data_IF_378637016676
#
_entry.id   IF_378637016676
#
_cell.length_a   1.000
_cell.length_b   1.000
_cell.length_c   1.000
_cell.angle_alpha   90.00
_cell.angle_beta   90.00
_cell.angle_gamma   90.00
#
_symmetry.space_group_name_H-M   'P 1'
#
loop_
_entity.id
_entity.type
_entity.pdbx_description
1 polymer ?
#
# COMPACT_ATOMS: atom_id res chain seq x y z
N UNK A 1 -1.80 8.76 22.68
CA UNK A 1 -1.60 8.49 20.87
C UNK A 1 -2.68 8.52 20.27
N UNK A 2 -3.90 8.01 20.88
CA UNK A 2 -5.34 8.07 20.70
C UNK A 2 -5.98 9.30 19.98
N UNK A 3 -5.53 10.72 20.38
CA UNK A 3 -5.81 11.73 20.47
C UNK A 3 -5.95 12.22 18.78
N UNK A 4 -4.32 11.65 18.04
CA UNK A 4 -4.24 11.61 16.66
C UNK A 4 -5.09 10.84 15.70
N UNK A 5 -5.78 9.72 16.06
CA UNK A 5 -6.88 9.04 15.31
C UNK A 5 -8.28 9.87 15.36
N UNK A 6 -8.54 10.08 16.54
CA UNK A 6 -9.49 10.64 16.44
C UNK A 6 -10.12 11.73 16.53
N UNK A 7 -8.83 12.67 16.40
CA UNK A 7 -8.86 13.91 15.15
C UNK A 7 -8.88 13.86 13.79
N UNK A 8 -8.48 12.83 13.43
CA UNK A 8 -8.38 12.14 11.95
C UNK A 8 -10.39 11.72 11.82
N UNK A 9 -10.83 10.78 12.27
CA UNK A 9 -11.85 10.35 12.10
C UNK A 9 -12.88 11.38 12.50
N UNK A 10 -12.85 12.40 13.54
CA UNK A 10 -13.89 13.89 13.47
C UNK A 10 -13.88 15.09 12.15
N UNK A 11 -12.84 14.74 11.85
CA UNK A 11 -12.93 15.75 10.33
C UNK A 11 -13.56 15.65 9.69
N UNK A 12 -14.03 16.88 9.14
CA UNK A 12 -14.94 16.52 8.03
C UNK A 12 -14.52 17.25 6.82
N UNK A 13 -14.16 15.77 6.04
CA UNK A 13 -14.09 16.23 4.63
C UNK A 13 -14.67 16.45 3.85
N UNK A 14 -16.46 16.02 4.06
CA UNK A 14 -17.08 17.00 3.17
C UNK A 14 -17.09 18.63 3.29
N UNK A 15 -17.22 19.01 4.18
CA UNK A 15 -17.28 20.53 3.93
C UNK A 15 -15.86 21.34 3.57
N UNK A 16 -14.48 20.18 3.63
CA UNK A 16 -13.18 20.96 2.82
C UNK A 16 -13.27 20.79 1.44
N UNK A 17 -13.58 22.26 0.83
CA UNK A 17 -13.70 22.28 -0.84
C UNK A 17 -12.60 22.11 -1.18
N UNK A 18 -11.18 21.85 -0.44
CA UNK A 18 -9.83 21.39 -1.20
C UNK A 18 -10.14 19.87 -1.80
N UNK A 19 -10.69 19.28 -0.41
CA UNK A 19 -10.85 17.65 -0.48
C UNK A 19 -11.62 17.47 -1.68
N UNK A 20 -13.20 18.54 -1.87
CA UNK A 20 -14.22 17.79 -2.89
C UNK A 20 -13.51 18.30 -4.16
N UNK A 21 -12.64 19.14 -4.41
CA UNK A 21 -12.35 20.18 -5.59
C UNK A 21 -11.27 18.27 -6.13
N UNK A 22 -10.23 18.15 -5.38
CA UNK A 22 -9.33 17.15 -5.59
C UNK A 22 -10.12 15.39 -6.00
N UNK A 23 -11.10 15.34 -5.02
CA UNK A 23 -11.81 14.18 -5.54
C UNK A 23 -13.04 14.19 -6.75
N UNK A 24 -13.32 15.45 -7.19
CA UNK A 24 -14.03 15.45 -8.44
C UNK A 24 -12.51 15.27 -9.15
N UNK A 25 -11.59 15.63 -9.13
CA UNK A 25 -10.40 15.40 -10.35
C UNK A 25 -9.58 13.79 -10.49
N UNK A 26 -10.13 12.97 -9.04
CA UNK A 26 -9.74 11.46 -9.35
C UNK A 26 -11.31 10.82 -9.85
N UNK A 27 -10.68 10.14 -10.70
CA UNK A 27 -11.85 8.41 -11.31
C UNK A 27 -12.02 8.35 -10.20
N UNK A 28 -13.56 8.16 -9.88
CA UNK A 28 -14.17 7.51 -8.58
C UNK A 28 -13.22 6.90 -8.52
N UNK A 29 -13.19 6.83 -6.61
CA UNK A 29 -12.18 5.83 -5.94
C UNK A 29 -13.01 4.77 -5.88
N UNK A 30 -12.18 3.57 -6.17
CA UNK A 30 -12.90 2.18 -6.87
C UNK A 30 -13.66 1.22 -5.88
N UNK A 31 -12.84 1.59 -3.99
CA UNK A 31 -13.31 1.06 -3.48
C UNK A 31 -13.43 1.89 -2.05
N UNK A 32 -14.04 1.10 -0.80
CA UNK A 32 -13.58 2.23 0.90
C UNK A 32 -12.60 2.38 1.22
N UNK A 33 -11.18 1.53 0.58
CA UNK A 33 -10.16 1.60 1.35
C UNK A 33 -9.25 2.65 0.17
N UNK A 34 -9.69 2.91 -1.06
CA UNK A 34 -9.14 3.85 -1.73
C UNK A 34 -9.48 5.11 -1.36
N UNK A 35 -10.70 5.36 -0.76
CA UNK A 35 -11.31 6.82 -0.23
C UNK A 35 -10.55 6.93 1.10
N UNK A 36 -10.31 5.83 1.60
CA UNK A 36 -9.45 5.87 2.99
C UNK A 36 -8.26 6.50 2.84
N UNK A 37 -7.15 5.98 2.21
CA UNK A 37 -5.86 6.17 1.60
C UNK A 37 -5.63 8.02 1.19
N UNK A 38 -6.78 8.14 0.22
CA UNK A 38 -6.60 9.46 -0.23
C UNK A 38 -7.53 10.48 1.14
N UNK A 39 -8.43 9.87 1.43
CA UNK A 39 -8.62 10.94 3.46
C UNK A 39 -7.58 11.20 4.09
N UNK A 40 -6.52 10.15 3.84
CA UNK A 40 -5.19 10.05 4.90
C UNK A 40 -4.18 10.62 4.07
N UNK A 41 -4.35 10.29 2.79
CA UNK A 41 -2.90 11.15 1.57
C UNK A 41 -3.29 12.99 2.25
N UNK A 42 -4.44 13.29 2.01
CA UNK A 42 -5.22 14.58 2.19
C UNK A 42 -4.79 15.12 3.85
N UNK A 43 -5.22 14.48 4.53
CA UNK A 43 -4.88 15.11 5.78
C UNK A 43 -3.52 15.13 6.12
N UNK A 44 -2.25 14.38 5.71
CA UNK A 44 -1.48 14.43 5.78
C UNK A 44 0.01 15.10 5.12
N UNK A 45 -0.93 15.80 4.10
CA UNK A 45 -0.57 16.88 3.18
C UNK A 45 -0.35 18.53 3.76
N UNK A 46 -2.02 18.23 4.84
CA UNK A 46 -2.55 19.60 5.31
C UNK A 46 -2.81 19.95 6.60
N UNK A 47 -2.79 18.82 6.94
CA UNK A 47 -3.64 18.55 8.55
C UNK A 47 -1.93 18.13 9.59
N UNK A 48 -2.23 17.08 9.80
CA UNK A 48 -0.89 15.96 10.43
C UNK A 48 -1.13 14.86 10.35
N UNK A 49 0.11 14.38 10.25
CA UNK A 49 0.71 13.53 9.74
C UNK A 49 0.57 12.18 10.70
N UNK A 50 -0.17 11.20 9.73
CA UNK A 50 -0.81 9.52 10.28
C UNK A 50 -0.79 8.30 9.63
N UNK A 51 -0.52 7.69 9.86
CA UNK A 51 -0.52 6.43 9.43
C UNK A 51 -1.38 5.45 9.05
N UNK A 52 -1.78 5.02 7.79
CA UNK A 52 -2.72 4.14 7.21
C UNK A 52 -2.78 3.09 8.52
N UNK A 53 -1.76 2.11 8.57
CA UNK A 53 -1.90 0.92 9.42
C UNK A 53 -2.24 1.18 10.62
N UNK A 54 -1.78 2.15 11.43
CA UNK A 54 -1.86 2.58 12.67
C UNK A 54 -2.95 2.69 13.08
N UNK A 55 -4.27 3.52 12.27
CA UNK A 55 -5.47 3.82 11.92
C UNK A 55 -6.38 2.88 11.89
N UNK A 56 -6.38 1.55 10.92
CA UNK A 56 -6.58 0.58 10.64
C UNK A 56 -6.51 -0.09 12.03
N UNK A 57 -5.16 -0.35 12.85
CA UNK A 57 -5.51 -0.75 14.09
C UNK A 57 -6.14 -0.17 15.48
N UNK A 58 -6.68 0.81 15.10
CA UNK A 58 -6.87 2.09 16.18
C UNK A 58 -8.70 1.05 15.57
N UNK A 59 -9.37 1.42 14.19
CA UNK A 59 -10.44 0.87 13.93
C UNK A 59 -10.80 -0.32 14.62
N UNK A 60 -9.90 -1.50 14.13
CA UNK A 60 -9.84 -2.88 15.07
C UNK A 60 -10.08 -3.14 16.99
N UNK A 61 -9.24 -1.77 17.22
CA UNK A 61 -9.69 -1.98 18.69
C UNK A 61 -10.82 -0.91 19.23
N UNK A 62 -11.75 -0.33 18.70
CA UNK A 62 -13.00 0.12 18.65
C UNK A 62 -13.81 -0.88 18.21
N UNK A 63 -13.83 -1.49 17.66
CA UNK A 63 -14.80 -2.71 17.09
C UNK A 63 -14.91 -3.88 18.14
N UNK A 64 -13.69 -3.95 18.48
CA UNK A 64 -13.40 -4.85 19.99
C UNK A 64 -13.85 -4.04 21.22
N UNK A 65 -13.46 -2.93 21.59
CA UNK A 65 -14.04 -2.35 22.33
C UNK A 65 -16.10 -2.37 22.54
N UNK A 66 -16.44 -2.49 21.27
CA UNK A 66 -18.00 -2.28 21.11
C UNK A 66 -18.48 -4.08 20.91
N UNK A 67 -17.71 -4.49 21.19
CA UNK A 67 -18.36 -6.39 21.20
C UNK A 67 -17.84 -6.62 22.74
N UNK A 68 -17.12 -6.08 23.47
CA UNK A 68 -17.08 -6.62 25.28
C UNK A 68 -18.42 -5.66 25.83
N UNK A 69 -18.51 -4.77 24.95
CA UNK A 69 -20.04 -3.90 26.05
C UNK A 69 -21.11 -4.50 25.38
N UNK A 70 -21.48 -4.96 24.14
CA UNK A 70 -22.24 -5.64 23.94
C UNK A 70 -22.39 -7.26 24.32
N UNK A 71 -21.40 -7.71 24.45
CA UNK A 71 -21.21 -8.85 24.98
C UNK A 71 -21.73 -8.81 26.85
N UNK A 72 -21.17 -7.76 27.48
CA UNK A 72 -21.67 -7.84 28.87
C UNK A 72 -23.36 -7.48 28.72
N UNK A 73 -24.22 -7.46 27.83
CA UNK A 73 -25.43 -7.05 27.73
C UNK A 73 -26.08 -8.08 27.62
N UNK A 74 -25.51 -9.46 26.99
CA UNK A 74 -25.89 -10.65 26.75
C UNK A 74 -25.63 -12.10 27.96
N UNK A 75 -24.55 -12.00 29.09
CA UNK A 75 -24.42 -13.08 29.62
C UNK A 75 -25.84 -12.56 30.72
N UNK A 76 -26.75 -12.15 30.51
CA UNK A 76 -28.11 -12.91 31.43
C UNK A 76 -29.06 -13.91 30.38
N UNK A 77 -28.50 -14.47 30.00
CA UNK A 77 -29.48 -16.01 29.75
C UNK A 77 -28.31 -16.88 28.83
N UNK A 78 -28.38 -17.93 29.85
CA UNK A 78 -27.50 -19.22 28.86
C UNK A 78 -26.63 -19.97 29.27
N UNK A 79 -26.37 -21.27 29.86
CA UNK A 79 -25.57 -21.57 30.06
C UNK A 79 -25.32 -22.77 28.44
N UNK A 80 -24.15 -23.00 28.73
CA UNK A 80 -24.23 -24.92 27.69
C UNK A 80 -22.76 -24.76 26.66
N UNK A 81 -21.44 -25.56 26.62
CA UNK A 81 -20.88 -26.55 26.21
C UNK A 81 -20.63 -26.44 25.17
N UNK A 82 -18.77 -26.66 25.39
CA UNK A 82 -18.34 -27.68 24.86
C UNK A 82 -18.27 -27.94 23.43
N UNK A 83 -17.36 -28.20 22.39
CA UNK A 83 -15.26 -28.51 22.64
C UNK A 83 -14.82 -28.43 21.09
N UNK A 84 -13.81 -28.71 21.21
CA UNK A 84 -12.97 -29.82 20.01
C UNK A 84 -13.13 -29.27 18.62
N UNK A 85 -11.65 -28.95 17.79
CA UNK A 85 -10.60 -29.52 17.81
C UNK A 85 -10.18 -29.14 16.04
N UNK A 86 -9.15 -28.07 16.05
CA UNK A 86 -7.80 -28.61 14.98
C UNK A 86 -8.31 -29.63 13.87
N UNK A 87 -7.56 -29.53 12.76
CA UNK A 87 -7.21 -30.22 11.39
C UNK A 87 -7.15 -29.18 10.35
N UNK A 88 -5.87 -28.78 9.31
CA UNK A 88 -4.38 -29.62 8.88
C UNK A 88 -4.06 -28.66 8.03
N UNK A 89 -3.05 -28.50 7.29
CA UNK A 89 -1.75 -27.62 6.71
C UNK A 89 -2.33 -28.73 5.23
N UNK A 90 -2.77 -28.07 4.13
CA UNK A 90 -2.27 -28.88 2.77
C UNK A 90 -1.31 -28.15 1.90
N UNK A 91 -0.16 -28.59 1.82
CA UNK A 91 0.86 -28.12 1.12
C UNK A 91 0.27 -28.65 -0.63
N UNK A 92 0.14 -28.03 -1.56
CA UNK A 92 0.20 -28.59 -2.83
C UNK A 92 1.63 -28.30 -3.66
N UNK A 93 2.60 -29.02 -3.42
CA UNK A 93 3.46 -28.51 -4.81
C UNK A 93 2.92 -29.22 -6.13
N UNK A 94 2.52 -28.37 -7.00
CA UNK A 94 2.50 -28.70 -8.40
C UNK A 94 3.04 -27.66 -9.45
N UNK A 95 3.68 -28.42 -10.53
CA UNK A 95 4.62 -27.96 -11.23
C UNK A 95 4.14 -26.82 -12.54
N UNK A 96 4.72 -25.64 -12.92
CA UNK A 96 4.54 -25.04 -14.05
C UNK A 96 4.08 -25.34 -15.47
N UNK A 97 2.98 -24.30 -15.38
CA UNK A 97 3.13 -23.45 -16.58
C UNK A 97 1.37 -22.66 -16.44
N UNK A 98 1.82 -20.99 -15.59
CA UNK A 98 1.11 -20.43 -16.31
C UNK A 98 1.09 -19.47 -15.31
N UNK A 99 1.81 -18.34 -15.13
CA UNK A 99 2.01 -17.42 -14.26
C UNK A 99 0.97 -16.34 -14.30
N UNK A 100 -0.06 -16.75 -13.95
CA UNK A 100 -0.94 -15.61 -13.06
C UNK A 100 -0.65 -14.38 -12.25
N UNK A 101 -0.89 -13.20 -12.36
CA UNK A 101 -0.91 -12.56 -11.63
C UNK A 101 -1.13 -12.72 -9.49
N UNK A 102 -0.57 -13.74 -9.11
CA UNK A 102 -0.25 -14.33 -7.74
C UNK A 102 0.46 -12.98 -7.09
N UNK A 103 -0.37 -12.10 -6.38
CA UNK A 103 0.06 -11.08 -5.18
C UNK A 103 1.26 -11.66 -4.71
N UNK A 104 2.68 -12.17 -4.68
CA UNK A 104 3.45 -12.77 -3.62
C UNK A 104 4.07 -11.55 -2.50
N UNK A 105 3.78 -12.22 -1.52
CA UNK A 105 4.15 -11.43 -0.44
C UNK A 105 5.84 -10.88 -0.87
N UNK A 106 5.76 -9.34 0.59
CA UNK A 106 7.44 -9.17 0.14
C UNK A 106 8.35 -10.27 0.75
N UNK A 107 8.23 -10.73 1.78
CA UNK A 107 9.37 -11.93 2.51
C UNK A 107 9.33 -12.81 1.16
N UNK A 108 8.78 -13.24 0.12
CA UNK A 108 8.36 -14.25 -0.77
C UNK A 108 9.08 -13.86 -1.84
N UNK A 109 9.00 -12.72 -2.53
CA UNK A 109 9.96 -12.01 -3.25
C UNK A 109 11.75 -11.56 -2.83
N UNK A 110 11.29 -11.33 -1.64
CA UNK A 110 12.83 -11.15 -0.90
C UNK A 110 13.66 -13.00 -0.88
N UNK A 111 13.30 -13.51 -0.44
CA UNK A 111 13.70 -15.04 -0.58
C UNK A 111 14.27 -15.01 -2.18
N UNK A 112 13.50 -15.27 -3.10
CA UNK A 112 13.97 -14.83 -4.77
C UNK A 112 14.91 -14.36 -5.01
N UNK A 113 14.94 -13.01 -4.62
CA UNK A 113 15.73 -12.18 -4.46
C UNK A 113 16.95 -13.22 -3.86
N UNK A 114 16.99 -13.70 -3.22
CA UNK A 114 18.30 -13.89 -2.43
C UNK A 114 19.06 -15.42 -2.71
N UNK A 115 18.12 -15.72 -3.15
CA UNK A 115 18.33 -17.63 -4.03
C UNK A 115 18.47 -17.25 -5.45
N UNK A 116 18.62 -16.01 -6.13
CA UNK A 116 18.79 -15.38 -7.51
C UNK A 116 17.68 -15.56 -8.77
N UNK A 117 16.39 -16.35 -8.28
CA UNK A 117 15.52 -16.51 -8.28
C UNK A 117 15.02 -15.48 -9.85
N UNK A 118 13.94 -16.29 -10.77
CA UNK A 118 13.63 -15.63 -11.39
C UNK A 118 11.82 -14.39 -10.75
N UNK A 119 11.68 -13.86 -10.70
CA UNK A 119 10.54 -12.74 -10.27
C UNK A 119 9.28 -12.24 -11.19
N UNK A 120 8.57 -13.62 -10.80
CA UNK A 120 6.87 -13.30 -11.65
C UNK A 120 6.82 -11.96 -12.07
N UNK A 121 6.24 -11.26 -13.61
CA UNK A 121 6.23 -10.16 -13.49
C UNK A 121 7.08 -9.65 -14.08
N UNK A 122 8.30 -9.47 -14.19
CA UNK A 122 9.44 -8.78 -14.43
C UNK A 122 10.25 -9.22 -15.77
N UNK A 123 9.88 -8.37 -16.57
CA UNK A 123 10.74 -8.40 -18.44
C UNK A 123 12.41 -8.32 -18.00
N UNK A 124 13.03 -9.61 -18.59
CA UNK A 124 14.20 -9.25 -18.74
C UNK A 124 14.47 -8.36 -20.27
N UNK A 125 15.01 -6.98 -20.14
CA UNK A 125 15.18 -6.31 -21.24
C UNK A 125 17.30 -7.09 -21.65
N UNK A 126 16.88 -7.00 -23.02
CA UNK A 126 18.38 -7.56 -23.51
C UNK A 126 19.10 -6.47 -23.61
N UNK A 127 19.43 -5.68 -22.59
CA UNK A 127 20.27 -4.35 -22.46
C UNK A 127 21.93 -5.08 -22.54
N UNK A 128 22.26 -4.32 -23.49
CA UNK A 128 23.72 -4.10 -23.99
C UNK A 128 24.92 -2.90 -23.47
N UNK A 129 25.87 -3.25 -22.93
CA UNK A 129 26.79 -2.01 -22.92
C UNK A 129 26.66 -1.61 -23.82
N UNK A 130 26.69 -0.16 -24.27
CA UNK A 130 27.01 0.77 -24.75
C UNK A 130 28.63 0.90 -24.98
N UNK A 131 29.21 -0.05 -25.12
CA UNK A 131 31.06 0.26 -24.66
C UNK A 131 31.96 1.05 -26.13
N UNK A 132 30.82 1.63 -26.74
CA UNK A 132 31.16 2.32 -28.07
C UNK A 132 32.19 3.52 -27.52
N UNK A 133 32.96 3.94 -28.02
CA UNK A 133 34.13 5.38 -28.28
C UNK A 133 33.24 6.29 -28.44
N UNK A 134 33.43 7.42 -27.38
CA UNK A 134 32.70 8.72 -28.08
C UNK A 134 32.79 9.27 -28.99
N UNK A 135 31.71 9.66 -29.33
CA UNK A 135 31.58 10.57 -30.90
C UNK A 135 32.51 11.53 -30.99
N UNK A 136 33.32 11.73 -31.97
CA UNK A 136 34.28 12.83 -31.61
C UNK A 136 33.12 14.50 -32.48
N UNK A 137 33.60 15.12 -31.94
CA UNK A 137 33.22 16.67 -31.87
C UNK A 137 33.43 17.15 -33.27
N UNK A 138 32.63 17.19 -34.20
CA UNK A 138 32.46 17.94 -35.43
C UNK A 138 32.65 19.48 -35.71
N UNK A 139 31.77 19.85 -34.34
CA UNK A 139 31.74 21.18 -34.17
C UNK A 139 32.88 22.00 -34.29
N UNK A 140 32.82 23.16 -35.15
CA UNK A 140 33.97 24.63 -35.04
C UNK A 140 33.74 25.52 -33.67
N UNK A 141 35.17 25.82 -33.55
CA UNK A 141 35.08 26.41 -32.19
C UNK A 141 34.84 27.75 -32.74
N UNK A 142 33.89 28.47 -32.16
CA UNK A 142 33.34 30.09 -32.35
C UNK A 142 34.56 30.86 -31.92
N UNK A 143 35.33 31.56 -32.60
CA UNK A 143 36.62 32.60 -32.19
C UNK A 143 35.53 33.14 -31.62
N UNK A 144 36.50 33.51 -30.26
CA UNK A 144 35.61 35.13 -29.33
C UNK A 144 36.04 36.42 -30.43
N UNK A 145 35.23 37.27 -30.35
CA UNK A 145 35.95 38.60 -31.17
C UNK A 145 37.02 39.16 -31.22
N UNK A 146 37.98 38.82 -30.06
CA UNK A 146 39.42 39.54 -29.59
C UNK A 146 40.01 38.41 -30.27
N UNK A 147 40.07 37.06 -31.10
CA UNK A 147 40.84 36.54 -31.42
C UNK A 147 40.96 36.37 -32.83
N UNK A 148 40.81 37.85 -33.57
CA UNK A 148 41.33 37.99 -34.84
C UNK A 148 42.78 38.71 -34.94
#
# INVERSE_FOLDING_TARGET
MESLYRRFDSYDFNSDARFQDGLKKVNKPASKEDLLKLKIFFYNRFVEAIHLNGYKEWCALQDRSHQVAEEMRRVQDDAGTSDSEKVLLSQTDMEADSAQDAQLSFAAVFRMIQAGEEIPGLQKLDIKPCNQLPTSSQMTRKLKPWEK
#
